data_IF_927210400504
#
_entry.id   IF_927210400504
#
_cell.length_a   1.000
_cell.length_b   1.000
_cell.length_c   1.000
_cell.angle_alpha   90.00
_cell.angle_beta   90.00
_cell.angle_gamma   90.00
#
_symmetry.space_group_name_H-M   'P 1'
#
loop_
_entity.id
_entity.type
_entity.pdbx_description
1 polymer ?
#
# COMPACT_ATOMS: atom_id res chain seq x y z
N UNK A 1 1.07 -65.31 42.92
CA UNK A 1 2.79 -64.51 42.29
C UNK A 1 1.97 -63.40 42.71
N UNK A 2 2.61 -62.29 43.32
CA UNK A 2 2.87 -60.95 42.94
C UNK A 2 4.13 -60.34 43.17
N UNK A 3 4.13 -59.71 42.07
CA UNK A 3 5.24 -57.97 41.95
C UNK A 3 4.63 -56.82 41.82
N UNK A 4 5.67 -55.96 42.12
CA UNK A 4 5.12 -54.78 42.60
C UNK A 4 5.73 -53.79 41.11
N UNK A 5 5.02 -52.59 41.00
CA UNK A 5 5.77 -51.36 40.55
C UNK A 5 4.92 -49.89 40.98
N UNK A 6 6.21 -49.03 41.77
CA UNK A 6 5.88 -47.94 42.61
C UNK A 6 5.78 -46.78 41.44
N UNK A 7 5.24 -45.99 41.69
CA UNK A 7 5.48 -44.51 40.63
C UNK A 7 4.99 -43.56 41.98
N UNK A 8 6.42 -42.52 41.96
CA UNK A 8 6.20 -41.30 42.95
C UNK A 8 5.44 -39.99 42.10
N UNK A 9 4.66 -38.72 43.30
CA UNK A 9 4.22 -38.27 43.09
C UNK A 9 4.86 -36.91 43.39
N UNK A 10 5.54 -35.59 42.55
CA UNK A 10 6.08 -34.70 43.25
C UNK A 10 5.27 -33.91 43.20
N UNK A 11 4.54 -32.49 43.88
CA UNK A 11 3.97 -31.38 43.98
C UNK A 11 5.25 -30.32 44.50
N UNK A 12 5.21 -29.22 43.34
CA UNK A 12 5.95 -28.47 43.87
C UNK A 12 5.01 -27.20 44.29
N UNK A 13 5.53 -26.34 45.64
CA UNK A 13 4.21 -25.80 46.47
C UNK A 13 5.29 -24.58 46.27
N UNK A 14 4.91 -23.27 45.46
CA UNK A 14 5.88 -21.91 45.31
C UNK A 14 5.28 -20.93 46.59
N UNK A 15 6.37 -20.78 47.24
CA UNK A 15 5.95 -20.28 48.80
C UNK A 15 6.35 -17.94 48.61
N UNK A 16 5.31 -17.57 48.48
CA UNK A 16 5.72 -16.26 48.25
C UNK A 16 6.37 -15.63 49.48
N UNK A 17 7.27 -14.60 49.33
CA UNK A 17 8.44 -14.02 50.21
C UNK A 17 8.43 -12.38 49.85
N UNK A 18 7.51 -11.77 49.84
CA UNK A 18 7.49 -10.11 50.58
C UNK A 18 8.99 -10.13 51.23
N UNK A 19 10.14 -8.71 50.89
CA UNK A 19 11.19 -8.15 51.46
C UNK A 19 11.25 -6.77 50.81
N UNK A 20 11.01 -6.20 52.31
CA UNK A 20 11.00 -4.72 52.87
C UNK A 20 11.78 -3.84 51.82
N UNK A 21 11.07 -2.48 51.40
CA UNK A 21 11.05 -1.04 51.26
C UNK A 21 12.77 -0.46 52.02
N UNK A 22 13.65 -0.33 51.71
CA UNK A 22 14.99 1.03 51.79
C UNK A 22 14.56 2.10 51.36
N UNK A 23 14.02 3.43 52.02
CA UNK A 23 14.04 4.38 51.61
C UNK A 23 15.37 5.28 51.90
N UNK A 24 15.76 5.50 50.87
CA UNK A 24 17.28 6.43 51.36
C UNK A 24 16.39 8.18 50.90
N UNK A 25 16.75 9.10 51.86
CA UNK A 25 16.24 10.16 51.18
C UNK A 25 17.58 10.96 50.83
N UNK A 26 17.35 11.80 49.15
CA UNK A 26 18.65 12.50 49.14
C UNK A 26 18.32 13.21 47.79
N UNK A 27 18.57 15.06 48.26
CA UNK A 27 17.81 16.11 48.13
C UNK A 27 17.81 16.04 46.37
N UNK A 28 16.84 16.90 45.82
CA UNK A 28 16.68 17.82 44.91
C UNK A 28 17.76 18.12 44.25
N UNK A 29 18.37 18.19 42.85
CA UNK A 29 19.28 18.67 42.18
C UNK A 29 18.92 18.84 40.67
N UNK A 30 17.56 19.48 40.05
CA UNK A 30 17.65 20.10 38.80
C UNK A 30 18.66 19.33 37.88
N UNK A 31 18.42 18.77 37.28
CA UNK A 31 18.64 18.27 35.82
C UNK A 31 17.95 18.19 34.89
N UNK A 32 17.99 19.00 34.32
CA UNK A 32 16.86 18.83 32.99
C UNK A 32 17.06 17.26 32.01
N UNK A 33 16.55 16.30 33.07
CA UNK A 33 16.91 14.98 31.64
C UNK A 33 15.44 15.27 31.07
N UNK A 34 15.47 15.49 29.57
CA UNK A 34 14.32 15.27 29.04
C UNK A 34 14.66 14.41 28.31
N UNK A 35 14.07 13.41 28.66
CA UNK A 35 13.98 11.74 27.83
C UNK A 35 13.40 12.39 26.72
N UNK A 36 14.36 13.21 25.28
CA UNK A 36 13.68 12.85 23.90
C UNK A 36 13.68 11.56 23.64
N UNK A 37 12.31 10.90 23.15
CA UNK A 37 12.03 9.65 22.65
C UNK A 37 12.12 10.24 21.65
N UNK A 38 13.74 10.12 20.76
CA UNK A 38 13.71 10.04 19.32
C UNK A 38 12.91 9.12 19.43
N UNK A 39 11.78 9.54 18.67
CA UNK A 39 11.00 8.70 18.05
C UNK A 39 11.43 9.00 16.36
N UNK A 40 12.71 7.96 15.68
CA UNK A 40 13.03 8.26 14.93
C UNK A 40 12.03 7.91 13.83
N UNK A 41 11.57 9.36 13.33
CA UNK A 41 10.40 8.84 12.25
C UNK A 41 11.51 8.76 10.81
N UNK A 42 10.38 7.61 10.49
CA UNK A 42 11.32 6.56 9.23
C UNK A 42 10.09 7.12 7.78
N UNK A 43 10.97 7.08 6.63
CA UNK A 43 10.52 6.85 5.88
C UNK A 43 10.13 5.16 5.42
N UNK A 44 9.58 5.27 4.70
CA UNK A 44 9.26 4.01 4.22
C UNK A 44 8.97 3.85 2.63
N UNK A 45 9.12 2.45 2.03
CA UNK A 45 8.91 2.14 0.77
C UNK A 45 8.16 0.69 1.35
N UNK A 46 7.09 0.65 0.68
CA UNK A 46 6.05 -0.98 0.24
C UNK A 46 6.38 -0.94 -0.61
N UNK A 47 7.77 -1.86 -1.48
CA UNK A 47 7.23 -2.64 -3.13
C UNK A 47 6.77 -3.82 -3.42
N UNK A 48 6.63 -3.52 -4.41
CA UNK A 48 5.62 -4.70 -5.10
C UNK A 48 6.33 -4.76 -6.65
N UNK A 49 7.08 -5.62 -6.75
CA UNK A 49 8.19 -6.20 -7.72
C UNK A 49 7.89 -7.84 -7.97
N UNK A 50 6.77 -8.05 -8.96
CA UNK A 50 6.10 -9.56 -9.65
C UNK A 50 7.32 -9.71 -10.44
N UNK A 51 8.02 -9.03 -11.46
CA UNK A 51 8.99 -9.91 -11.83
C UNK A 51 10.26 -9.97 -11.07
N UNK A 52 10.42 -10.11 -9.68
CA UNK A 52 11.82 -10.03 -9.41
C UNK A 52 13.05 -9.51 -9.39
N UNK A 53 12.94 -8.42 -10.11
CA UNK A 53 14.36 -7.68 -10.32
C UNK A 53 14.92 -7.30 -9.13
N UNK A 54 16.17 -6.74 -9.33
CA UNK A 54 17.01 -5.96 -7.92
C UNK A 54 16.57 -5.12 -7.73
N UNK A 55 15.74 -4.71 -7.10
CA UNK A 55 15.57 -3.33 -6.17
C UNK A 55 16.98 -2.51 -5.52
N UNK A 56 17.17 -1.65 -6.03
CA UNK A 56 18.24 -0.44 -5.15
C UNK A 56 17.41 0.49 -4.30
N UNK A 57 17.73 1.07 -3.55
CA UNK A 57 17.87 2.12 -2.64
C UNK A 57 19.36 3.12 -2.75
N UNK A 58 19.44 3.83 -3.19
CA UNK A 58 21.14 4.95 -2.61
C UNK A 58 20.39 6.29 -2.54
N UNK A 59 20.98 7.19 -1.67
CA UNK A 59 20.82 8.20 -1.08
C UNK A 59 21.79 9.29 -2.20
N UNK A 60 21.35 10.48 -1.95
CA UNK A 60 22.03 11.76 -3.47
C UNK A 60 23.51 11.86 -3.03
N UNK A 61 24.29 10.49 -1.93
CA UNK A 61 25.47 10.75 -1.82
C UNK A 61 26.26 9.41 -2.03
N UNK A 62 25.17 8.70 -2.52
CA UNK A 62 25.94 7.12 -3.09
C UNK A 62 25.39 6.09 -2.47
N UNK A 63 25.20 6.55 -1.02
CA UNK A 63 24.85 5.19 0.02
C UNK A 63 24.11 4.24 0.17
N UNK A 64 24.38 3.19 0.21
CA UNK A 64 23.32 2.29 -0.20
C UNK A 64 22.44 1.65 0.77
N UNK A 65 21.34 1.60 0.73
CA UNK A 65 20.19 1.82 1.76
C UNK A 65 19.19 0.70 1.65
N UNK A 66 18.69 -0.14 0.57
CA UNK A 66 18.31 -0.68 0.22
C UNK A 66 18.70 -2.16 -1.12
N UNK A 67 18.57 -2.93 -0.87
CA UNK A 67 19.10 -3.83 -2.00
C UNK A 67 18.19 -5.22 -1.73
N UNK A 68 17.03 -5.89 -2.81
CA UNK A 68 16.18 -7.18 -2.76
C UNK A 68 16.12 -7.30 -4.26
N UNK A 69 16.01 -8.62 -3.82
CA UNK A 69 14.99 -9.13 -5.73
C UNK A 69 13.80 -9.56 -4.80
N UNK A 70 13.22 -9.27 -3.95
CA UNK A 70 11.91 -10.01 -3.09
C UNK A 70 10.98 -9.63 -4.32
N UNK A 71 10.01 -10.40 -4.11
CA UNK A 71 8.71 -10.42 -4.75
C UNK A 71 7.74 -8.73 -4.53
N UNK A 72 7.69 -8.80 -2.75
CA UNK A 72 7.35 -7.98 -1.98
C UNK A 72 8.00 -7.67 -0.82
N UNK A 73 8.21 -6.38 -0.65
CA UNK A 73 9.16 -5.95 0.42
C UNK A 73 8.92 -4.64 1.18
N UNK A 74 9.24 -4.54 2.26
CA UNK A 74 8.71 -3.36 3.19
C UNK A 74 10.54 -2.68 3.57
N UNK A 75 10.58 -1.53 3.93
CA UNK A 75 11.80 -0.95 3.65
C UNK A 75 11.78 0.47 4.65
N UNK A 76 12.27 0.44 5.75
CA UNK A 76 11.88 1.72 6.76
C UNK A 76 13.33 2.44 6.40
N UNK A 77 13.45 3.48 6.42
CA UNK A 77 14.90 4.28 6.66
C UNK A 77 15.00 5.63 7.62
N UNK A 78 15.87 6.05 8.17
CA UNK A 78 15.70 7.16 8.55
C UNK A 78 16.90 8.05 7.57
N UNK A 79 15.82 9.30 7.14
CA UNK A 79 16.59 10.21 6.03
C UNK A 79 17.78 10.76 6.28
N UNK A 80 18.75 10.53 5.45
CA UNK A 80 20.46 11.61 5.67
C UNK A 80 20.00 12.79 4.85
N UNK A 81 19.42 12.67 3.21
CA UNK A 81 19.70 13.45 2.13
C UNK A 81 18.13 13.64 1.80
N UNK A 82 18.13 14.90 0.99
CA UNK A 82 16.52 15.68 0.31
C UNK A 82 15.79 14.55 -0.05
N UNK A 83 16.74 13.73 -1.30
CA UNK A 83 16.13 12.32 -1.61
C UNK A 83 16.67 11.15 -2.01
N UNK A 84 16.50 10.11 -2.49
CA UNK A 84 16.39 8.39 -2.44
C UNK A 84 16.51 8.70 -4.39
N UNK A 85 17.35 7.85 -4.63
CA UNK A 85 17.39 7.49 -6.14
C UNK A 85 16.64 5.47 -5.95
N UNK A 86 15.58 5.29 -6.19
CA UNK A 86 15.23 3.84 -6.80
C UNK A 86 15.70 3.34 -8.27
N UNK A 87 16.41 2.26 -7.92
CA UNK A 87 16.55 1.59 -9.47
C UNK A 87 16.19 0.12 -9.48
N UNK A 88 15.46 -0.18 -10.54
CA UNK A 88 15.11 -1.90 -10.61
C UNK A 88 16.02 -2.52 -11.91
N UNK A 89 16.72 -3.42 -11.70
CA UNK A 89 17.40 -4.23 -12.51
C UNK A 89 17.23 -5.39 -12.97
N UNK A 90 16.66 -5.90 -14.27
CA UNK A 90 16.57 -6.89 -14.85
C UNK A 90 17.31 -7.34 -15.80
N UNK A 91 18.07 -8.67 -15.48
CA UNK A 91 19.13 -9.67 -16.80
C UNK A 91 20.59 -8.43 -16.49
N UNK A 92 20.63 -7.69 -15.75
CA UNK A 92 21.22 -6.88 -15.51
C UNK A 92 21.65 -5.30 -16.08
N UNK A 93 20.17 -5.24 -16.84
CA UNK A 93 20.21 -4.05 -17.44
C UNK A 93 19.04 -3.25 -16.31
N UNK A 94 19.47 -2.06 -16.49
CA UNK A 94 18.55 -0.99 -16.09
C UNK A 94 17.28 -1.06 -16.37
N UNK A 95 16.16 -1.21 -16.07
CA UNK A 95 14.45 -1.29 -16.58
C UNK A 95 13.48 -0.11 -15.54
N UNK A 96 14.10 0.83 -14.90
CA UNK A 96 14.01 1.54 -14.06
C UNK A 96 14.20 2.74 -12.74
N UNK A 97 14.66 3.32 -13.23
CA UNK A 97 15.07 4.40 -12.17
C UNK A 97 14.50 5.98 -12.34
N UNK A 98 13.67 6.13 -10.68
CA UNK A 98 13.38 7.71 -10.68
C UNK A 98 13.70 7.64 -9.03
N UNK A 99 13.79 9.30 -9.17
CA UNK A 99 13.94 9.91 -7.60
C UNK A 99 13.26 10.32 -6.97
N UNK A 100 13.18 10.08 -5.52
CA UNK A 100 12.20 9.97 -4.85
C UNK A 100 12.32 11.21 -3.39
N UNK A 101 11.57 11.61 -3.52
CA UNK A 101 11.71 13.02 -2.14
C UNK A 101 11.77 12.44 -0.76
N UNK A 102 12.23 12.54 0.35
CA UNK A 102 12.34 12.16 1.59
C UNK A 102 11.79 13.29 2.65
N UNK A 103 11.28 12.27 3.27
CA UNK A 103 10.91 13.62 4.63
C UNK A 103 11.88 14.51 5.56
N UNK A 104 13.82 14.63 4.95
CA UNK A 104 14.73 14.91 5.66
C UNK A 104 14.15 16.56 6.13
N UNK A 105 13.28 17.60 5.26
CA UNK A 105 12.85 18.77 5.30
C UNK A 105 11.48 18.87 5.84
N UNK A 106 10.80 17.85 6.60
CA UNK A 106 9.25 17.77 6.81
C UNK A 106 9.52 17.12 8.14
N UNK A 107 7.96 17.67 8.62
CA UNK A 107 7.42 17.05 10.30
C UNK A 107 7.26 15.90 9.93
N UNK A 108 6.13 15.35 8.50
CA UNK A 108 5.46 14.22 8.49
C UNK A 108 6.70 13.31 7.49
N UNK A 109 6.66 11.99 7.93
CA UNK A 109 7.34 11.08 6.99
C UNK A 109 6.85 11.00 5.60
N UNK A 110 7.65 10.49 4.66
CA UNK A 110 7.14 9.89 3.56
C UNK A 110 7.16 8.38 3.48
N UNK A 111 5.76 7.96 3.10
CA UNK A 111 5.81 6.25 2.93
C UNK A 111 5.00 6.15 1.30
N UNK A 112 5.74 5.41 0.37
CA UNK A 112 5.37 4.84 -0.59
C UNK A 112 5.13 4.04 -0.84
N UNK A 113 4.04 3.35 -2.01
CA UNK A 113 4.12 2.10 -2.37
C UNK A 113 4.94 1.99 -3.77
N UNK A 114 5.69 1.26 -4.25
CA UNK A 114 5.82 1.48 -5.44
C UNK A 114 5.69 -0.26 -6.56
N UNK A 115 5.14 -0.36 -7.26
CA UNK A 115 4.63 -1.42 -8.11
C UNK A 115 5.58 -0.84 -9.29
N UNK A 116 6.66 -2.00 -9.92
CA UNK A 116 7.20 -1.99 -11.00
C UNK A 116 7.34 -3.27 -12.02
N UNK A 117 7.43 -3.11 -12.93
CA UNK A 117 7.54 -4.44 -14.01
C UNK A 117 8.32 -3.96 -14.99
N UNK A 118 9.45 -4.59 -15.18
CA UNK A 118 9.88 -4.91 -16.60
C UNK A 118 9.19 -5.02 -17.70
N UNK A 119 8.33 -5.13 -17.88
CA UNK A 119 7.43 -5.58 -19.12
C UNK A 119 6.63 -4.89 -18.87
N UNK A 120 5.73 -3.94 -17.89
CA UNK A 120 4.32 -3.46 -18.32
C UNK A 120 4.65 -2.07 -17.76
N UNK A 121 5.45 -1.20 -17.17
CA UNK A 121 5.88 -0.04 -16.46
C UNK A 121 6.16 0.00 -14.92
N UNK A 122 5.83 1.29 -14.24
CA UNK A 122 5.86 1.33 -12.76
C UNK A 122 4.56 2.42 -12.24
N UNK A 123 4.49 2.03 -11.23
CA UNK A 123 3.40 2.60 -10.57
C UNK A 123 3.52 2.80 -9.07
N UNK A 124 3.68 4.32 -8.46
CA UNK A 124 3.71 4.43 -7.11
C UNK A 124 2.37 5.24 -6.58
N UNK A 125 2.50 4.94 -5.47
CA UNK A 125 1.49 5.84 -4.59
C UNK A 125 1.99 6.24 -3.05
N UNK A 126 1.71 7.26 -3.12
CA UNK A 126 2.08 8.29 -1.69
C UNK A 126 0.96 8.26 -0.58
N UNK A 127 1.05 7.69 0.81
CA UNK A 127 -0.01 7.49 1.64
C UNK A 127 -0.26 9.52 1.92
N UNK A 128 -1.51 9.04 1.89
CA UNK A 128 -2.18 10.80 1.88
C UNK A 128 -2.23 11.52 3.55
N UNK A 129 -1.43 10.43 4.53
CA UNK A 129 -0.81 10.98 5.77
C UNK A 129 0.86 11.55 5.62
N UNK A 130 1.39 11.58 4.39
CA UNK A 130 3.09 11.63 4.49
C UNK A 130 2.81 13.35 4.06
N UNK A 131 3.90 13.54 4.03
CA UNK A 131 4.36 14.85 4.17
C UNK A 131 4.49 15.31 2.53
N UNK A 132 3.40 16.80 2.17
CA UNK A 132 3.00 17.29 1.04
C UNK A 132 4.69 17.35 -0.29
N UNK A 133 5.52 17.62 0.56
CA UNK A 133 7.11 17.40 -0.01
C UNK A 133 7.36 16.29 -0.59
N UNK A 134 6.83 14.96 -0.39
CA UNK A 134 7.27 13.70 -0.57
C UNK A 134 6.51 13.45 -1.87
N UNK A 135 7.63 13.14 -2.87
CA UNK A 135 6.88 12.58 -4.58
C UNK A 135 5.51 12.02 -4.77
N UNK A 136 4.87 12.45 -5.62
CA UNK A 136 3.49 12.70 -6.11
C UNK A 136 3.17 11.25 -6.60
N UNK A 137 2.08 10.86 -6.12
CA UNK A 137 1.24 9.68 -6.90
C UNK A 137 1.63 9.77 -8.46
N UNK A 138 2.24 8.56 -9.44
CA UNK A 138 2.27 8.57 -10.37
C UNK A 138 2.20 7.12 -10.89
N UNK A 139 1.48 6.78 -12.24
CA UNK A 139 1.32 5.77 -13.00
C UNK A 139 2.14 5.89 -14.27
N UNK A 140 2.77 4.84 -14.54
CA UNK A 140 3.74 5.24 -15.79
C UNK A 140 3.30 3.70 -16.85
N UNK A 141 2.22 3.02 -15.75
CA UNK A 141 1.88 1.35 -16.91
C UNK A 141 1.83 1.80 -18.31
N UNK A 142 2.72 0.67 -18.81
CA UNK A 142 1.96 1.44 -20.93
C UNK A 142 0.64 0.76 -20.76
N UNK A 143 -0.18 1.82 -21.64
CA UNK A 143 -1.59 1.80 -22.11
C UNK A 143 -2.07 0.69 -22.16
N UNK A 144 -1.48 -0.21 -22.95
CA UNK A 144 -1.69 -1.60 -23.66
C UNK A 144 -1.60 -2.70 -22.41
N UNK A 145 -0.83 -2.17 -21.51
CA UNK A 145 -0.64 -3.56 -20.43
C UNK A 145 -2.35 -3.96 -19.82
N UNK A 146 -3.13 -3.37 -19.76
CA UNK A 146 -4.35 -3.64 -19.26
C UNK A 146 -4.01 -4.09 -17.48
N UNK A 147 -3.11 -4.24 -17.03
CA UNK A 147 -3.13 -4.62 -15.89
C UNK A 147 -3.55 -3.94 -14.50
N UNK A 148 -4.64 -4.18 -13.97
CA UNK A 148 -5.73 -4.06 -12.45
C UNK A 148 -4.45 -3.73 -11.52
N UNK A 149 -4.27 -2.41 -11.06
CA UNK A 149 -3.39 -1.88 -9.88
C UNK A 149 -3.69 -1.17 -8.57
N UNK A 150 -4.46 -2.43 -7.80
CA UNK A 150 -5.28 -1.27 -6.63
C UNK A 150 -4.16 -1.61 -5.22
N UNK A 151 -4.87 -0.13 -5.05
CA UNK A 151 -3.89 0.16 -3.76
C UNK A 151 -4.79 0.36 -2.59
N UNK A 152 -4.28 0.43 -1.30
CA UNK A 152 -4.64 0.81 0.02
C UNK A 152 -3.95 1.61 0.45
N UNK A 153 -4.61 2.76 1.39
CA UNK A 153 -3.66 3.86 1.61
C UNK A 153 -4.73 3.67 3.63
N UNK A 154 -3.95 3.82 4.22
CA UNK A 154 -4.38 3.66 5.38
C UNK A 154 -4.53 4.83 6.58
N UNK A 155 -5.55 5.35 6.01
CA UNK A 155 -5.25 6.25 7.24
C UNK A 155 -5.84 6.64 8.57
N UNK A 156 -6.34 5.35 8.58
CA UNK A 156 -6.98 5.16 10.00
C UNK A 156 -5.48 4.92 11.27
N UNK A 157 -5.80 4.74 13.10
CA UNK A 157 -5.09 4.30 13.52
C UNK A 157 -4.88 3.34 14.10
N UNK A 158 -5.28 2.18 12.73
CA UNK A 158 -5.23 0.85 13.73
C UNK A 158 -4.08 -0.10 12.11
N UNK A 159 -3.96 -1.12 12.65
CA UNK A 159 -3.37 -2.18 11.96
C UNK A 159 -4.23 -3.19 11.26
N UNK A 160 -4.21 -3.16 9.88
CA UNK A 160 -5.27 -3.53 9.21
C UNK A 160 -4.87 -4.26 7.94
N UNK A 161 -5.56 -5.75 7.60
CA UNK A 161 -5.50 -6.94 6.63
C UNK A 161 -6.13 -6.50 5.17
N UNK A 162 -5.73 -5.67 4.25
CA UNK A 162 -6.61 -5.47 3.09
C UNK A 162 -6.65 -7.22 2.47
N UNK A 163 -7.85 -7.36 1.84
CA UNK A 163 -9.03 -8.41 1.62
C UNK A 163 -9.38 -8.21 0.98
N UNK A 164 -9.19 -9.05 0.12
CA UNK A 164 -10.30 -9.64 -1.35
C UNK A 164 -11.18 -10.81 -1.37
N UNK A 165 -12.18 -10.56 -2.08
CA UNK A 165 -13.31 -12.00 -2.24
C UNK A 165 -13.42 -11.83 -3.40
N UNK A 166 -13.41 -12.86 -4.36
CA UNK A 166 -14.07 -13.36 -5.64
C UNK A 166 -15.21 -13.73 -5.26
N UNK A 167 -15.96 -13.06 -6.74
CA UNK A 167 -17.86 -13.96 -6.49
C UNK A 167 -17.92 -15.12 -5.99
N UNK A 168 -18.83 -15.71 -5.30
CA UNK A 168 -18.89 -16.64 -4.38
C UNK A 168 -18.12 -17.28 -3.62
N UNK A 169 -17.10 -16.14 -3.25
CA UNK A 169 -15.97 -16.75 -2.39
C UNK A 169 -16.08 -16.27 -0.91
N UNK A 170 -15.19 -16.13 -0.07
CA UNK A 170 -15.48 -15.62 1.59
C UNK A 170 -14.31 -14.82 1.13
N UNK A 171 -14.13 -13.59 2.23
CA UNK A 171 -12.90 -12.61 1.86
C UNK A 171 -11.63 -13.26 2.47
N UNK A 172 -11.06 -13.25 1.96
CA UNK A 172 -9.17 -13.58 2.59
C UNK A 172 -8.83 -12.32 2.72
N UNK A 173 -8.01 -12.18 4.38
CA UNK A 173 -6.42 -11.29 4.35
C UNK A 173 -5.58 -11.63 3.74
N UNK A 174 -4.70 -10.12 3.47
CA UNK A 174 -3.29 -10.42 2.75
C UNK A 174 -2.20 -11.60 3.83
N UNK A 175 -2.14 -13.18 3.89
CA UNK A 175 -1.33 -13.17 5.03
C UNK A 175 0.01 -12.85 4.03
N UNK A 176 0.31 -12.55 2.82
CA UNK A 176 1.86 -12.92 2.28
C UNK A 176 2.76 -11.96 2.69
N UNK A 177 1.91 -10.16 2.97
CA UNK A 177 2.58 -9.34 3.21
C UNK A 177 2.30 -9.00 4.86
N UNK A 178 0.95 -9.01 4.93
CA UNK A 178 0.50 -9.36 6.52
C UNK A 178 -0.24 -7.92 6.59
N UNK A 179 -0.32 -6.98 8.19
CA UNK A 179 -0.98 -5.89 8.19
C UNK A 179 -0.44 -4.50 7.32
N UNK A 180 -1.09 -3.62 6.94
CA UNK A 180 -0.95 -2.23 6.41
C UNK A 180 -0.83 -1.82 7.94
N UNK A 181 -0.04 -1.12 7.82
CA UNK A 181 0.20 0.10 9.12
C UNK A 181 -0.61 1.21 8.61
N UNK A 182 -0.77 2.18 9.96
CA UNK A 182 -1.27 3.38 10.10
C UNK A 182 -0.15 4.07 9.36
N UNK A 183 -1.02 4.80 8.13
CA UNK A 183 -0.32 5.84 7.12
C UNK A 183 0.56 5.62 6.70
N UNK A 184 1.07 3.95 6.41
CA UNK A 184 1.40 3.47 4.77
C UNK A 184 0.52 2.87 3.73
N UNK A 185 0.94 2.98 2.49
CA UNK A 185 0.45 2.60 1.71
C UNK A 185 0.92 1.26 0.74
N UNK A 186 0.03 0.45 0.35
CA UNK A 186 0.48 -0.82 -0.10
C UNK A 186 -0.26 -0.82 -1.84
N UNK A 187 0.22 -1.08 -3.00
CA UNK A 187 -0.10 -1.55 -4.29
C UNK A 187 -0.20 -3.02 -4.52
N UNK A 188 -0.96 -3.51 -5.10
CA UNK A 188 -1.57 -4.76 -5.21
C UNK A 188 -1.58 -4.92 -7.05
N UNK A 189 -1.21 -6.15 -7.56
CA UNK A 189 -1.60 -6.80 -9.15
C UNK A 189 -1.52 -7.95 -9.30
N UNK A 190 -2.15 -8.49 -10.34
CA UNK A 190 -2.55 -9.97 -10.79
C UNK A 190 -0.61 -10.52 -10.90
N UNK A 191 -0.10 -10.30 -10.94
CA UNK A 191 1.47 -10.38 -11.09
C UNK A 191 1.98 -10.91 -9.42
N UNK A 192 1.44 -10.22 -8.61
CA UNK A 192 1.99 -10.23 -7.21
C UNK A 192 1.62 -11.44 -6.43
N UNK A 193 2.58 -12.16 -6.03
CA UNK A 193 2.60 -13.37 -4.97
C UNK A 193 1.13 -13.59 -4.18
N UNK A 194 0.40 -12.72 -4.02
CA UNK A 194 -0.55 -12.77 -3.19
C UNK A 194 -1.90 -13.31 -4.04
N UNK A 195 -2.20 -12.38 -5.14
CA UNK A 195 -3.19 -12.21 -6.33
C UNK A 195 -3.01 -13.24 -7.48
N UNK A 196 -1.77 -13.76 -7.52
CA UNK A 196 -1.35 -14.92 -8.69
C UNK A 196 -1.41 -16.12 -7.81
N UNK A 197 -1.79 -16.33 -6.54
CA UNK A 197 -2.01 -17.39 -5.38
C UNK A 197 -2.92 -17.98 -6.15
N UNK A 198 -2.61 -19.37 -6.19
CA UNK A 198 -3.37 -20.45 -6.63
C UNK A 198 -4.98 -20.62 -5.93
N UNK A 199 -5.29 -19.81 -4.75
CA UNK A 199 -6.82 -19.51 -3.78
C UNK A 199 -6.92 -18.44 -4.64
N UNK A 200 -6.69 -17.57 -5.08
CA UNK A 200 -7.25 -16.37 -5.73
C UNK A 200 -6.95 -16.38 -6.96
N UNK A 201 -6.21 -16.30 -7.41
CA UNK A 201 -6.26 -15.79 -9.00
C UNK A 201 -6.71 -15.13 -9.86
N UNK A 202 -6.73 -13.72 -9.40
CA UNK A 202 -7.34 -12.69 -9.34
C UNK A 202 -6.61 -12.35 -10.79
N UNK A 203 -7.42 -12.10 -12.20
CA UNK A 203 -7.25 -11.18 -13.15
C UNK A 203 -7.82 -9.87 -13.45
N UNK A 204 -7.45 -9.47 -14.82
CA UNK A 204 -8.61 -8.28 -15.55
C UNK A 204 -9.79 -8.81 -15.59
N UNK A 205 -10.67 -8.57 -15.22
CA UNK A 205 -12.28 -8.74 -15.07
C UNK A 205 -12.67 -9.66 -14.40
N UNK A 206 -12.03 -10.24 -13.47
CA UNK A 206 -12.23 -11.51 -12.13
C UNK A 206 -13.76 -10.23 -11.60
N UNK A 207 -14.54 -10.85 -11.34
CA UNK A 207 -15.67 -9.81 -10.23
C UNK A 207 -14.72 -10.26 -8.56
N UNK A 208 -14.94 -9.24 -8.31
CA UNK A 208 -14.26 -9.01 -7.26
C UNK A 208 -15.09 -7.75 -5.98
N UNK A 209 -15.48 -8.20 -4.90
CA UNK A 209 -15.19 -7.38 -3.74
C UNK A 209 -13.82 -7.11 -2.66
N UNK A 210 -13.30 -5.42 -2.37
CA UNK A 210 -12.54 -5.05 -2.16
C UNK A 210 -12.89 -4.96 -0.65
N UNK A 211 -12.17 -5.62 0.41
CA UNK A 211 -12.02 -4.61 2.06
C UNK A 211 -11.22 -5.02 2.60
N UNK A 212 -11.19 -4.84 3.49
CA UNK A 212 -10.13 -4.98 5.00
C UNK A 212 -10.61 -6.08 6.33
N UNK A 213 -9.78 -6.34 6.57
CA UNK A 213 -9.64 -7.33 8.30
C UNK A 213 -9.44 -6.08 9.26
N UNK A 214 -10.20 -5.96 9.43
CA UNK A 214 -10.15 -5.71 11.56
C UNK A 214 -9.53 -6.55 12.42
N UNK A 215 -8.88 -6.57 12.76
CA UNK A 215 -7.91 -7.77 13.91
C UNK A 215 -8.81 -7.37 15.10
N UNK A 216 -9.15 -6.29 15.48
CA UNK A 216 -9.69 -5.76 16.61
C UNK A 216 -10.73 -6.12 17.01
N UNK A 217 -11.91 -6.14 16.08
CA UNK A 217 -13.33 -6.63 16.37
C UNK A 217 -13.88 -7.67 15.40
N UNK A 218 -12.66 -8.53 14.92
CA UNK A 218 -12.40 -9.40 13.53
C UNK A 218 -13.80 -9.36 12.89
N UNK A 219 -13.39 -8.60 11.60
CA UNK A 219 -14.17 -8.28 11.04
C UNK A 219 -13.90 -7.65 10.14
N UNK A 220 -14.74 -7.79 8.86
CA UNK A 220 -14.45 -7.36 7.20
C UNK A 220 -14.72 -6.17 7.16
N UNK A 221 -14.19 -5.41 6.72
CA UNK A 221 -15.40 -3.87 6.30
C UNK A 221 -15.15 -3.81 4.52
N UNK A 222 -16.09 -3.68 4.06
CA UNK A 222 -16.07 -3.67 2.69
C UNK A 222 -15.82 -2.60 2.24
N UNK A 223 -15.27 -2.02 1.19
CA UNK A 223 -14.80 -0.82 0.24
C UNK A 223 -15.79 -1.00 -0.77
N UNK A 224 -15.97 -1.74 -1.77
CA UNK A 224 -16.35 -2.03 -3.08
C UNK A 224 -16.93 -3.42 -3.16
N UNK A 225 -18.05 -4.04 -3.46
CA UNK A 225 -18.37 -5.08 -3.86
C UNK A 225 -18.92 -5.37 -5.47
N UNK A 226 -17.99 -6.65 -5.47
CA UNK A 226 -18.34 -7.60 -6.75
C UNK A 226 -18.46 -6.51 -7.82
N UNK A 227 -17.30 -5.65 -8.26
CA UNK A 227 -16.67 -5.27 -9.28
C UNK A 227 -15.92 -5.55 -10.07
N UNK A 228 -16.10 -5.58 -11.50
CA UNK A 228 -14.77 -6.23 -12.31
C UNK A 228 -13.57 -5.52 -12.09
N UNK A 229 -12.69 -6.03 -12.14
CA UNK A 229 -11.04 -5.93 -11.48
C UNK A 229 -10.41 -4.96 -12.90
N UNK A 230 -10.56 -3.89 -13.02
CA UNK A 230 -10.05 -2.88 -13.79
C UNK A 230 -9.32 -1.76 -13.72
N UNK A 231 -8.02 -1.65 -14.48
CA UNK A 231 -7.43 -0.43 -14.13
C UNK A 231 -6.80 0.01 -12.78
N UNK A 232 -6.55 1.62 -12.31
CA UNK A 232 -6.24 1.43 -11.29
C UNK A 232 -7.08 1.65 -10.69
N UNK A 233 -7.11 1.23 -8.72
CA UNK A 233 -7.63 2.13 -7.76
C UNK A 233 -7.23 2.53 -6.86
N UNK A 234 -7.16 3.04 -5.53
CA UNK A 234 -7.02 3.17 -4.32
C UNK A 234 -8.40 3.70 -3.26
N UNK A 235 -8.30 2.53 -2.58
CA UNK A 235 -8.77 2.38 -1.53
C UNK A 235 -8.31 2.98 -0.15
N UNK A 236 -9.03 4.14 0.42
CA UNK A 236 -9.01 4.91 1.81
C UNK A 236 -9.95 4.09 2.59
N UNK A 237 -8.65 3.57 3.77
CA UNK A 237 -9.02 3.12 5.18
C UNK A 237 -9.01 4.05 5.87
N UNK A 238 -10.36 4.75 6.42
CA UNK A 238 -10.73 6.36 6.96
C UNK A 238 -10.77 6.02 8.82
N UNK A 239 -10.16 7.55 9.12
CA UNK A 239 -9.98 7.59 10.54
C UNK A 239 -11.19 6.29 11.11
N UNK A 240 -12.28 6.36 10.91
CA UNK A 240 -13.45 6.03 11.54
C UNK A 240 -13.72 4.41 11.37
N UNK A 241 -12.64 3.88 10.45
CA UNK A 241 -12.86 2.62 10.53
C UNK A 241 -13.71 2.28 9.32
N UNK A 242 -14.48 3.11 8.44
CA UNK A 242 -14.72 2.87 7.31
C UNK A 242 -13.89 2.60 6.18
N UNK A 243 -14.70 2.26 4.83
CA UNK A 243 -13.82 2.49 3.57
C UNK A 243 -14.04 3.23 2.25
N UNK A 244 -13.20 3.50 1.97
CA UNK A 244 -13.61 4.74 0.17
C UNK A 244 -12.89 4.55 -0.61
N UNK A 245 -12.99 4.78 -1.93
CA UNK A 245 -11.90 4.87 -2.81
C UNK A 245 -11.61 6.51 -3.44
N UNK A 246 -10.32 6.52 -3.13
CA UNK A 246 -9.40 7.52 -3.74
C UNK A 246 -9.80 7.95 -4.43
N UNK A 247 -10.48 9.60 -4.80
CA UNK A 247 -10.19 10.22 -5.97
C UNK A 247 -12.04 9.54 -6.44
N UNK A 248 -12.89 9.25 -5.39
CA UNK A 248 -14.58 9.27 -5.96
C UNK A 248 -14.29 10.63 -6.60
N UNK A 249 -14.39 10.42 -8.14
CA UNK A 249 -14.57 12.12 -8.38
C UNK A 249 -16.05 12.66 -8.03
N UNK A 250 -15.99 13.61 -7.18
CA UNK A 250 -16.95 14.12 -6.58
C UNK A 250 -17.59 15.43 -7.74
N UNK A 251 -18.26 14.90 -8.06
CA UNK A 251 -19.36 16.41 -9.11
C UNK A 251 -18.66 15.89 -10.35
N UNK A 252 -20.10 16.16 -11.35
CA UNK A 252 -19.99 16.33 -12.44
C UNK A 252 -18.59 16.37 -13.45
N UNK A 253 -18.54 15.22 -14.42
CA UNK A 253 -17.62 15.72 -15.54
C UNK A 253 -18.50 16.07 -16.69
N UNK A 254 -18.58 16.52 -17.66
CA UNK A 254 -18.84 16.91 -18.72
C UNK A 254 -18.96 15.85 -19.60
N UNK A 255 -19.91 15.46 -20.31
CA UNK A 255 -20.32 14.10 -20.88
C UNK A 255 -19.71 14.17 -22.09
N UNK A 256 -18.96 12.80 -22.31
CA UNK A 256 -18.09 12.65 -23.38
C UNK A 256 -18.92 12.76 -25.11
N UNK A 257 -18.07 13.65 -25.83
CA UNK A 257 -18.92 14.04 -26.89
C UNK A 257 -17.78 13.72 -28.57
N UNK A 258 -18.51 12.55 -29.07
CA UNK A 258 -17.71 11.90 -30.07
C UNK A 258 -16.82 13.22 -31.18
N UNK A 259 -17.66 14.86 -30.70
CA UNK A 259 -17.25 15.92 -32.00
C UNK A 259 -15.87 16.23 -31.18
N UNK A 260 -15.52 16.72 -29.86
CA UNK A 260 -14.94 17.37 -29.44
C UNK A 260 -13.45 17.10 -29.16
N UNK A 261 -12.70 18.13 -29.26
CA UNK A 261 -11.37 17.20 -29.29
C UNK A 261 -10.74 17.70 -27.55
N UNK A 262 -9.92 16.66 -27.44
CA UNK A 262 -9.77 16.24 -25.71
C UNK A 262 -8.11 16.43 -26.02
N UNK A 263 -7.72 16.75 -25.00
CA UNK A 263 -6.61 17.25 -24.18
C UNK A 263 -6.51 16.51 -23.62
N UNK A 264 -4.83 15.81 -23.09
CA UNK A 264 -4.13 15.39 -21.93
C UNK A 264 -4.80 15.94 -20.81
N UNK A 265 -4.92 14.98 -19.72
CA UNK A 265 -5.91 15.14 -18.41
C UNK A 265 -7.50 15.88 -18.49
N UNK A 266 -7.92 16.24 -19.62
CA UNK A 266 -9.46 16.57 -19.58
C UNK A 266 -10.32 15.33 -19.21
N UNK A 267 -11.16 15.60 -18.67
CA UNK A 267 -12.15 14.49 -18.02
C UNK A 267 -13.56 14.37 -18.45
N UNK A 268 -14.17 13.40 -18.96
CA UNK A 268 -15.39 13.09 -19.60
C UNK A 268 -16.07 12.27 -18.63
N UNK A 269 -17.50 12.16 -18.45
CA UNK A 269 -18.23 11.48 -17.92
C UNK A 269 -18.93 10.47 -19.30
N UNK A 270 -18.59 9.33 -19.09
CA UNK A 270 -18.96 8.07 -19.75
C UNK A 270 -19.71 7.28 -19.40
N UNK A 271 -20.68 6.29 -19.73
CA UNK A 271 -21.15 4.97 -19.21
C UNK A 271 -21.67 5.08 -17.74
N UNK A 272 -21.70 5.80 -16.87
CA UNK A 272 -21.44 6.03 -15.53
C UNK A 272 -20.48 6.40 -14.92
N UNK A 273 -19.36 6.65 -15.62
CA UNK A 273 -17.90 6.49 -15.45
C UNK A 273 -17.65 7.50 -15.45
N UNK A 274 -15.93 7.96 -14.85
CA UNK A 274 -15.45 9.18 -14.97
C UNK A 274 -14.36 8.72 -15.80
N UNK A 275 -13.88 9.54 -16.50
CA UNK A 275 -12.71 9.30 -17.25
C UNK A 275 -12.15 10.48 -17.76
N UNK A 276 -10.40 10.07 -17.52
CA UNK A 276 -9.42 11.41 -18.04
C UNK A 276 -8.76 11.18 -18.95
N UNK A 277 -8.71 12.15 -20.33
CA UNK A 277 -7.70 11.30 -21.37
C UNK A 277 -6.55 11.33 -21.04
N UNK A 278 -5.43 10.42 -21.53
CA UNK A 278 -4.35 10.61 -21.62
C UNK A 278 -3.44 11.14 -23.00
N UNK A 279 -3.94 10.87 -23.83
CA UNK A 279 -3.53 11.81 -24.47
C UNK A 279 -4.49 12.58 -25.88
N UNK A 280 -3.66 13.60 -26.36
CA UNK A 280 -4.91 14.67 -27.94
C UNK A 280 -5.65 13.17 -28.46
N UNK A 281 -6.60 13.65 -28.44
CA UNK A 281 -7.94 12.33 -28.89
C UNK A 281 -9.24 13.33 -29.32
N UNK A 282 -10.65 13.00 -30.11
CA UNK A 282 -11.27 13.06 -30.71
C UNK A 282 -12.14 12.24 -31.56
N UNK A 283 -13.34 11.87 -31.21
CA UNK A 283 -14.24 10.63 -31.64
C UNK A 283 -14.11 9.54 -31.01
N UNK A 284 -12.73 9.15 -30.06
CA UNK A 284 -12.55 7.80 -29.91
C UNK A 284 -13.66 7.72 -28.21
N UNK A 285 -14.52 7.51 -28.18
CA UNK A 285 -14.97 6.95 -26.82
C UNK A 285 -14.49 6.13 -25.65
N UNK A 286 -14.01 6.32 -24.09
CA UNK A 286 -13.60 5.98 -23.51
C UNK A 286 -14.58 4.38 -23.21
N UNK A 287 -13.41 4.13 -22.90
CA UNK A 287 -13.47 1.96 -22.71
C UNK A 287 -12.87 1.66 -22.13
N UNK A 288 -13.37 0.09 -21.63
CA UNK A 288 -12.37 -0.53 -20.55
C UNK A 288 -11.70 -1.60 -22.22
N UNK A 289 -11.30 -0.82 -23.22
CA UNK A 289 -10.40 -2.07 -24.20
C UNK A 289 -9.02 -1.81 -23.56
N UNK A 290 -7.89 -2.56 -24.13
CA UNK A 290 -6.37 -2.44 -23.52
C UNK A 290 -6.28 -1.08 -24.27
N UNK A 291 -6.61 -1.05 -26.02
CA UNK A 291 -5.98 -0.06 -26.52
C UNK A 291 -6.47 1.26 -26.17
N UNK A 292 -6.90 1.81 -24.83
CA UNK A 292 -7.51 2.96 -24.34
C UNK A 292 -7.03 4.49 -24.38
N UNK A 293 -7.24 5.28 -24.78
CA UNK A 293 -6.99 6.74 -24.89
C UNK A 293 -7.45 7.24 -23.80
N UNK A 294 -8.22 6.70 -23.03
CA UNK A 294 -8.55 7.47 -21.35
C UNK A 294 -8.72 6.67 -20.31
N UNK A 295 -8.29 7.27 -19.22
CA UNK A 295 -7.94 6.40 -17.98
C UNK A 295 -8.92 6.55 -17.26
N UNK A 296 -9.48 5.40 -16.18
CA UNK A 296 -10.52 5.45 -15.84
C UNK A 296 -10.34 6.17 -14.94
N UNK A 297 -11.35 6.98 -14.09
CA UNK A 297 -10.65 7.39 -12.72
C UNK A 297 -11.76 7.18 -11.60
N UNK A 298 -12.84 6.34 -11.82
CA UNK A 298 -13.93 5.87 -11.15
C UNK A 298 -15.29 6.02 -11.70
N UNK A 299 -16.51 5.60 -10.53
CA UNK A 299 -17.85 5.93 -11.03
C UNK A 299 -18.31 7.06 -10.95
N UNK A 300 -19.23 7.56 -11.91
CA UNK A 300 -19.73 9.32 -11.75
C UNK A 300 -20.31 9.24 -10.37
N UNK A 301 -20.41 10.29 -9.57
CA UNK A 301 -21.22 10.42 -8.57
C UNK A 301 -21.70 11.96 -8.60
N UNK A 302 -23.04 11.95 -9.19
CA UNK A 302 -23.57 13.13 -9.27
C UNK A 302 -24.91 13.24 -8.45
N UNK A 303 -24.60 13.60 -6.86
CA UNK A 303 -25.67 13.72 -6.33
C UNK A 303 -26.11 15.61 -6.05
#
# INVERSE_FOLDING_TARGET
MSWVFIYQVVVFKVKVMIKKQWCVKSSIALGLGLFIINNASADEFIFNNPDGMYIHVEDDTGNKLYHSPAYMAKFDWLPSSENVIVTAISEGSEVFRKIFSTSKLSDMNCHYSLLVSSQDGYKHDKSSLSAQACTNDEDMYFPESSVPKYSFDNLSGLHVYPAFSQQDSEFEMDNTMGYLEPGSVKTYTPADVYWSSSHRDIEEGTMLSVGFYNPYNSSYVVCEEQEPVIGAKTFLINHDGTCSVKNRVEGCANEWQSSKFYKTNDRVAYDGSVWEARFYNIGVAPSHSKINLWRYLGVLNCE
#
